data_IF_545215273282
#
_entry.id   IF_545215273282
#
_cell.length_a   1.000
_cell.length_b   1.000
_cell.length_c   1.000
_cell.angle_alpha   90.00
_cell.angle_beta   90.00
_cell.angle_gamma   90.00
#
_symmetry.space_group_name_H-M   'P 1'
#
loop_
_entity.id
_entity.type
_entity.pdbx_description
1 polymer ?
#
# COMPACT_ATOMS: atom_id res chain seq x y z
N UNK A 1 4.74 2.43 -10.66
CA UNK A 1 3.79 3.18 -9.99
C UNK A 1 3.52 3.96 -10.23
N UNK A 2 2.23 4.25 -10.52
CA UNK A 2 1.26 5.45 -10.91
C UNK A 2 0.92 6.19 -9.52
N UNK A 3 0.82 7.29 -8.92
CA UNK A 3 0.24 8.29 -7.85
C UNK A 3 -0.96 8.73 -8.78
N UNK A 4 -2.12 8.45 -8.40
CA UNK A 4 -3.50 9.06 -9.23
C UNK A 4 -3.70 10.09 -8.46
N UNK A 5 -3.99 10.42 -7.16
CA UNK A 5 -4.75 10.84 -6.45
C UNK A 5 -3.52 11.44 -4.82
N UNK A 6 -3.58 12.50 -4.85
CA UNK A 6 -2.73 13.00 -2.97
C UNK A 6 -3.18 14.23 -2.54
N UNK A 7 -3.85 14.07 -1.63
CA UNK A 7 -4.64 15.18 -0.81
C UNK A 7 -4.89 14.96 0.48
N UNK A 8 -4.28 16.04 1.45
CA UNK A 8 -4.82 16.03 2.54
C UNK A 8 -5.31 17.21 3.22
N UNK A 9 -6.13 16.86 4.31
CA UNK A 9 -7.48 17.20 4.91
C UNK A 9 -6.94 16.84 6.34
N UNK A 10 -7.41 17.66 7.01
CA UNK A 10 -7.74 17.80 8.65
C UNK A 10 -6.58 16.67 9.23
N UNK A 11 -5.33 16.81 9.07
CA UNK A 11 -4.36 15.52 9.64
C UNK A 11 -3.99 14.48 8.90
N UNK A 12 -4.92 13.87 7.90
CA UNK A 12 -5.17 12.79 7.12
C UNK A 12 -4.73 13.29 5.61
N UNK A 13 -3.36 12.33 5.55
CA UNK A 13 -2.72 12.36 3.74
C UNK A 13 -3.82 11.08 3.12
N UNK A 14 -4.62 11.73 2.27
CA UNK A 14 -5.20 10.35 1.36
C UNK A 14 -4.39 10.05 0.46
N UNK A 15 -3.93 9.04 -0.62
CA UNK A 15 -2.80 8.82 -1.45
C UNK A 15 -4.40 7.75 -2.14
N UNK A 16 -3.88 7.58 -3.91
CA UNK A 16 -4.40 6.67 -4.35
C UNK A 16 -4.07 6.55 -5.31
N UNK A 17 -2.96 5.30 -5.59
CA UNK A 17 -2.24 4.57 -6.34
C UNK A 17 -2.32 3.76 -7.31
N UNK A 18 -1.53 3.37 -8.37
CA UNK A 18 -2.30 2.64 -9.26
C UNK A 18 -0.98 1.39 -9.66
N UNK A 19 -0.68 0.23 -8.81
CA UNK A 19 0.40 -0.11 -8.94
C UNK A 19 0.70 -0.75 -10.20
N UNK A 20 1.75 -1.55 -10.31
CA UNK A 20 2.23 -2.18 -11.79
C UNK A 20 2.75 -3.50 -11.29
N UNK A 21 2.27 -4.67 -12.26
CA UNK A 21 3.03 -5.94 -12.67
C UNK A 21 2.01 -6.90 -11.55
N UNK A 22 1.06 -6.41 -10.97
CA UNK A 22 -0.01 -7.20 -10.51
C UNK A 22 -1.27 -7.11 -10.72
N UNK A 23 -2.15 -8.14 -9.64
CA UNK A 23 -3.44 -8.31 -10.08
C UNK A 23 -4.51 -7.01 -9.67
N UNK A 24 -3.88 -6.42 -8.29
CA UNK A 24 -4.46 -5.03 -7.71
C UNK A 24 -4.86 -4.15 -8.48
N UNK A 25 -5.40 -3.27 -8.86
CA UNK A 25 -5.70 -2.19 -9.63
C UNK A 25 -5.50 -0.96 -9.40
N UNK A 26 -6.01 -0.95 -8.06
CA UNK A 26 -5.71 0.58 -7.24
C UNK A 26 -5.36 0.60 -5.80
N UNK A 27 -4.67 1.17 -4.89
CA UNK A 27 -4.36 1.17 -3.57
C UNK A 27 -4.72 2.46 -3.29
N UNK A 28 -5.50 2.40 -2.17
CA UNK A 28 -6.16 3.94 -1.53
C UNK A 28 -5.92 3.92 0.30
N UNK A 29 -4.61 4.56 0.41
CA UNK A 29 -4.01 4.92 1.83
C UNK A 29 -4.30 6.24 2.63
N UNK A 30 -4.81 6.40 3.74
CA UNK A 30 -4.41 7.28 4.44
C UNK A 30 -3.97 6.94 5.84
N UNK A 31 -2.87 8.34 5.57
CA UNK A 31 -1.89 8.44 6.74
C UNK A 31 -2.30 9.65 7.93
N UNK A 32 -1.88 9.45 8.45
CA UNK A 32 -1.37 10.38 10.05
C UNK A 32 -0.09 10.20 10.28
N UNK A 33 0.39 11.71 9.98
CA UNK A 33 2.08 11.60 10.30
C UNK A 33 2.60 9.82 9.61
N UNK A 34 3.31 9.32 10.74
CA UNK A 34 3.78 8.24 9.76
C UNK A 34 3.24 7.09 10.09
N UNK A 35 1.72 7.41 10.26
CA UNK A 35 1.26 6.03 10.78
C UNK A 35 -0.11 5.65 9.49
N UNK A 36 -0.32 4.45 9.56
CA UNK A 36 -1.19 4.00 8.66
C UNK A 36 -2.74 4.22 9.00
N UNK A 37 -3.50 4.53 8.96
CA UNK A 37 -5.03 4.89 9.60
C UNK A 37 -5.44 3.47 8.89
N UNK A 38 -5.19 3.64 7.63
CA UNK A 38 -6.10 2.69 6.98
C UNK A 38 -5.69 2.48 5.07
N UNK A 39 -6.33 0.99 4.88
CA UNK A 39 -5.68 0.94 3.58
C UNK A 39 -6.48 -0.03 2.55
N UNK A 40 -6.92 -0.10 1.32
CA UNK A 40 -7.75 -0.38 0.84
C UNK A 40 -6.86 -0.91 -0.67
N UNK A 41 -7.37 -2.26 -1.20
CA UNK A 41 -6.92 -2.42 -2.54
C UNK A 41 -7.52 -3.01 -3.26
N UNK A 42 -7.92 -2.59 -4.15
CA UNK A 42 -8.69 -2.43 -5.27
C UNK A 42 -8.55 -3.55 -6.44
N UNK A 43 -9.09 -5.00 -6.62
CA UNK A 43 -9.38 -5.64 -7.48
C UNK A 43 -8.13 -6.82 -7.08
N UNK A 44 -7.92 -7.60 -7.39
CA UNK A 44 -6.82 -8.83 -6.77
C UNK A 44 -7.23 -9.83 -6.17
N UNK A 45 -5.96 -10.07 -5.32
CA UNK A 45 -6.47 -11.72 -4.52
C UNK A 45 -7.08 -10.88 -3.30
N UNK A 46 -8.49 -10.72 -3.18
CA UNK A 46 -9.77 -9.69 -2.09
C UNK A 46 -9.16 -10.49 -0.48
N UNK A 47 -8.73 -12.00 -0.59
CA UNK A 47 -8.82 -12.09 1.07
C UNK A 47 -7.10 -12.25 1.58
N UNK A 48 -6.29 -12.28 0.77
CA UNK A 48 -5.21 -11.83 0.82
C UNK A 48 -4.48 -10.51 1.36
N UNK A 49 -5.29 -9.89 0.27
CA UNK A 49 -5.25 -7.85 0.59
C UNK A 49 -5.59 -7.84 1.44
N UNK A 50 -7.27 -8.00 1.71
CA UNK A 50 -7.80 -7.28 3.45
C UNK A 50 -6.72 -8.17 4.43
N UNK A 51 -6.41 -9.20 4.71
CA UNK A 51 -5.69 -9.91 5.70
C UNK A 51 -4.20 -8.71 6.16
N UNK A 52 -3.61 -7.86 4.50
CA UNK A 52 -2.77 -7.19 4.74
C UNK A 52 -2.74 -5.85 5.25
N UNK A 53 -4.41 -5.42 4.76
CA UNK A 53 -4.88 -4.23 5.05
C UNK A 53 -4.90 -4.44 6.58
N UNK A 54 -5.61 -5.06 7.32
CA UNK A 54 -5.58 -5.47 8.70
C UNK A 54 -4.52 -5.44 9.63
N UNK A 55 -3.24 -6.03 8.41
CA UNK A 55 -2.38 -5.74 9.79
C UNK A 55 -1.85 -4.73 9.55
N UNK A 56 -1.48 -3.77 8.18
CA UNK A 56 -1.12 -3.02 8.13
C UNK A 56 -1.79 -1.79 8.97
N UNK A 57 -3.13 -1.95 9.48
CA UNK A 57 -3.37 -0.58 9.95
C UNK A 57 -3.42 -0.66 11.37
N UNK A 58 -3.00 0.94 11.49
CA UNK A 58 -2.22 1.28 13.03
C UNK A 58 -0.45 0.93 13.10
N UNK A 59 -0.13 0.78 11.92
CA UNK A 59 1.52 0.23 12.16
C UNK A 59 2.20 1.43 11.54
N UNK A 60 3.29 1.90 11.96
CA UNK A 60 3.81 3.12 11.15
C UNK A 60 4.53 2.57 10.09
N UNK A 61 4.79 3.57 9.08
CA UNK A 61 5.27 3.42 7.35
C UNK A 61 6.34 2.39 7.24
N UNK A 62 7.46 2.86 8.22
CA UNK A 62 8.98 1.85 8.32
C UNK A 62 8.46 0.68 8.50
N UNK A 63 8.04 0.39 9.27
CA UNK A 63 7.92 -1.23 10.01
C UNK A 63 7.26 -1.61 8.42
N UNK A 64 6.00 -1.40 8.02
CA UNK A 64 5.33 -2.01 7.07
C UNK A 64 5.95 -2.10 5.95
N UNK A 65 6.56 -1.29 5.49
CA UNK A 65 7.78 -1.21 4.23
C UNK A 65 8.88 -2.04 4.15
N UNK A 66 9.42 -2.30 5.29
CA UNK A 66 10.28 -2.88 5.80
C UNK A 66 10.09 -4.73 5.43
N UNK A 67 8.96 -4.88 5.57
CA UNK A 67 8.46 -6.53 6.50
C UNK A 67 7.87 -6.70 5.02
N UNK A 68 7.19 -5.35 4.48
CA UNK A 68 6.99 -6.16 2.88
C UNK A 68 7.53 -5.96 1.75
N UNK A 69 8.54 -4.75 1.67
CA UNK A 69 9.42 -4.72 0.57
C UNK A 69 10.01 -6.14 0.30
N UNK A 70 10.07 -6.44 -1.37
CA UNK A 70 11.07 -8.00 -1.96
C UNK A 70 10.44 -8.94 -1.95
N UNK A 71 8.95 -8.67 -1.22
CA UNK A 71 7.60 -10.34 -1.43
C UNK A 71 8.00 -10.28 -3.27
N UNK A 72 7.54 -11.41 -3.70
CA UNK A 72 7.31 -11.55 -4.86
C UNK A 72 6.14 -12.51 -5.11
N UNK A 73 5.39 -12.66 -6.46
CA UNK A 73 4.55 -13.38 -6.53
C UNK A 73 4.59 -14.76 -7.37
N UNK A 74 4.81 -15.55 -7.06
CA UNK A 74 5.08 -16.90 -8.16
C UNK A 74 6.30 -16.46 -8.92
N UNK A 75 6.21 -16.31 -10.34
CA UNK A 75 7.61 -16.22 -11.19
C UNK A 75 7.43 -14.79 -11.61
N UNK A 76 6.64 -13.83 -10.85
CA UNK A 76 7.00 -12.23 -11.22
C UNK A 76 8.27 -11.80 -10.31
N UNK A 77 8.88 -10.67 -10.55
CA UNK A 77 9.17 -9.99 -9.70
C UNK A 77 8.99 -8.86 -8.72
N UNK A 78 7.46 -8.83 -8.40
CA UNK A 78 6.98 -8.27 -7.80
C UNK A 78 5.90 -8.75 -7.20
N UNK A 79 4.77 -8.10 -5.77
CA UNK A 79 3.38 -8.51 -5.84
C UNK A 79 2.85 -7.23 -5.25
N UNK A 80 1.31 -7.91 -4.99
CA UNK A 80 0.65 -6.65 -4.26
C UNK A 80 1.46 -5.94 -2.97
N UNK A 81 1.84 -7.17 -2.30
CA UNK A 81 2.45 -6.19 -1.04
C UNK A 81 3.71 -5.10 -1.21
N UNK A 82 4.70 -5.89 -2.40
CA UNK A 82 5.66 -5.11 -2.47
C UNK A 82 5.38 -3.94 -3.27
N UNK A 83 4.29 -4.09 -3.95
CA UNK A 83 4.18 -2.79 -4.64
C UNK A 83 3.65 -1.52 -3.84
N UNK A 84 3.00 -2.12 -2.22
CA UNK A 84 2.62 -1.28 -1.41
C UNK A 84 3.32 -0.59 -0.36
N UNK A 85 4.70 -1.81 -0.48
CA UNK A 85 5.85 -1.12 0.37
C UNK A 85 6.69 0.21 -0.60
N UNK A 86 6.40 -0.34 -2.20
CA UNK A 86 7.10 0.73 -2.78
C UNK A 86 6.43 1.93 -2.65
N UNK A 87 5.17 2.25 -3.11
CA UNK A 87 4.48 3.25 -2.16
C UNK A 87 4.59 4.15 -0.91
N UNK A 88 4.78 3.48 -0.13
CA UNK A 88 5.34 3.87 1.39
C UNK A 88 6.73 4.11 1.34
N UNK A 89 7.82 3.93 0.40
CA UNK A 89 8.85 4.21 0.13
C UNK A 89 8.76 5.86 -0.13
N UNK A 90 7.98 6.17 -1.78
CA UNK A 90 7.81 7.01 -2.00
C UNK A 90 7.53 8.36 -1.08
N UNK A 91 6.75 7.43 -0.04
CA UNK A 91 6.20 8.72 0.60
C UNK A 91 6.83 9.12 1.90
N UNK A 92 7.97 8.72 2.06
CA UNK A 92 9.34 9.16 3.11
C UNK A 92 10.16 9.80 2.81
#
# INVERSE_FOLDING_TARGET
>A
MKIMNDTFSCGVRTIVAQPEGVCSQAIELKLFGDEILDVAFYGGCNGNLKGIAALAKGQKISEVKQRLSGITCGGKSTSCPDQFAQLLAELQ
#
